data_IF_062032128933
#
_entry.id   IF_062032128933
#
_cell.length_a   1.000
_cell.length_b   1.000
_cell.length_c   1.000
_cell.angle_alpha   90.00
_cell.angle_beta   90.00
_cell.angle_gamma   90.00
#
_symmetry.space_group_name_H-M   'P 1'
#
loop_
_entity.id
_entity.type
_entity.pdbx_description
1 polymer ?
#
# COMPACT_ATOMS: atom_id res chain seq x y z
N UNK A 1 -20.21 8.26 -14.23
CA UNK A 1 -20.40 7.80 -13.10
C UNK A 1 -18.90 6.26 -12.82
N UNK A 2 -18.09 7.58 -12.14
CA UNK A 2 -17.10 6.85 -11.53
C UNK A 2 -17.33 5.09 -10.73
N UNK A 3 -15.89 4.62 -11.22
CA UNK A 3 -15.64 3.21 -10.86
C UNK A 3 -15.93 2.71 -9.34
N UNK A 4 -16.00 3.74 -8.57
CA UNK A 4 -15.75 3.69 -6.85
C UNK A 4 -16.60 5.00 -6.53
N UNK A 5 -17.80 5.11 -7.28
CA UNK A 5 -19.40 6.02 -6.90
C UNK A 5 -20.00 5.60 -6.09
N UNK A 6 -19.79 6.61 -4.86
CA UNK A 6 -20.05 6.30 -3.37
C UNK A 6 -19.56 5.67 -2.47
N UNK A 7 -18.07 5.25 -3.14
CA UNK A 7 -17.36 4.11 -2.07
C UNK A 7 -16.58 5.04 -1.17
N UNK A 8 -16.26 4.37 -0.19
CA UNK A 8 -15.51 5.11 1.13
C UNK A 8 -14.68 4.34 1.01
N UNK A 9 -12.73 5.30 1.00
CA UNK A 9 -11.77 4.62 1.19
C UNK A 9 -10.71 4.92 2.17
N UNK A 10 -10.02 3.95 3.15
CA UNK A 10 -9.44 4.45 3.95
C UNK A 10 -8.02 4.46 3.17
N UNK A 11 -7.21 4.92 3.04
CA UNK A 11 -5.77 5.11 2.22
C UNK A 11 -4.60 5.80 3.32
N UNK A 12 -3.77 4.41 3.46
CA UNK A 12 -2.33 4.52 4.17
C UNK A 12 -1.21 5.26 3.42
N UNK A 13 -0.32 6.13 4.08
CA UNK A 13 0.78 6.11 3.68
C UNK A 13 0.99 7.66 2.50
N UNK A 14 0.28 8.25 2.87
CA UNK A 14 0.30 9.39 1.85
C UNK A 14 1.05 10.58 2.53
N UNK A 15 2.27 10.18 2.07
CA UNK A 15 3.66 11.71 2.98
C UNK A 15 3.63 12.68 1.95
N UNK A 16 3.45 12.71 0.71
CA UNK A 16 3.99 13.55 -0.10
C UNK A 16 3.21 13.42 -1.87
N UNK A 17 2.81 14.68 -2.58
CA UNK A 17 2.14 14.04 -4.01
C UNK A 17 2.49 13.60 -5.12
N UNK A 18 4.18 13.12 -5.10
CA UNK A 18 5.04 12.07 -5.40
C UNK A 18 4.74 10.43 -4.92
N UNK A 19 3.73 10.25 -3.63
CA UNK A 19 3.23 9.12 -3.41
C UNK A 19 1.97 8.77 -4.44
N UNK A 20 2.51 7.01 -4.54
CA UNK A 20 1.92 6.15 -5.07
C UNK A 20 0.29 6.04 -4.49
N UNK A 21 0.39 6.33 -2.65
CA UNK A 21 -0.76 6.84 -1.98
C UNK A 21 -1.57 8.07 -2.78
N UNK A 22 -0.61 8.99 -3.04
CA UNK A 22 -1.29 10.40 -3.57
C UNK A 22 -2.31 10.38 -4.42
N UNK A 23 -1.56 9.60 -5.65
CA UNK A 23 -1.99 9.62 -6.60
C UNK A 23 -3.41 8.38 -6.21
N UNK A 24 -3.60 7.50 -5.80
CA UNK A 24 -4.56 6.59 -5.57
C UNK A 24 -5.52 7.33 -4.71
N UNK A 25 -5.41 7.97 -3.91
CA UNK A 25 -6.41 9.25 -3.37
C UNK A 25 -7.09 9.89 -4.38
N UNK A 26 -6.39 10.90 -5.09
CA UNK A 26 -7.16 11.29 -5.93
C UNK A 26 -7.67 11.12 -7.13
N UNK A 27 -6.96 9.89 -7.85
CA UNK A 27 -8.08 9.21 -8.32
C UNK A 27 -9.12 8.61 -8.17
N UNK A 28 -9.30 7.54 -6.74
CA UNK A 28 -10.02 7.11 -5.67
C UNK A 28 -11.52 8.84 -6.04
N UNK A 29 -11.06 9.79 -5.46
CA UNK A 29 -11.93 11.14 -5.64
C UNK A 29 -12.59 11.36 -6.97
N UNK A 30 -11.90 11.01 -8.00
CA UNK A 30 -12.26 11.57 -9.44
C UNK A 30 -12.97 10.44 -9.92
N UNK A 31 -12.92 9.11 -9.43
CA UNK A 31 -14.00 8.15 -9.35
C UNK A 31 -14.84 8.14 -8.77
N UNK A 32 -15.20 9.14 -7.85
CA UNK A 32 -16.25 8.89 -6.95
C UNK A 32 -16.36 9.02 -5.67
N UNK A 33 -15.27 8.62 -4.97
CA UNK A 33 -14.87 8.04 -3.83
C UNK A 33 -15.25 9.41 -2.78
N UNK A 34 -15.12 8.86 -1.37
CA UNK A 34 -14.89 9.43 -0.38
C UNK A 34 -14.06 8.97 0.35
N UNK A 35 -12.42 10.02 0.77
CA UNK A 35 -11.38 9.39 1.16
C UNK A 35 -11.27 9.78 2.15
N UNK A 36 -10.53 8.86 3.50
CA UNK A 36 -9.75 8.80 4.62
C UNK A 36 -8.35 8.85 4.84
N UNK A 37 -8.00 9.70 4.89
CA UNK A 37 -6.33 9.30 4.98
C UNK A 37 -5.79 9.02 6.46
N UNK A 38 -4.57 8.47 6.93
CA UNK A 38 -4.11 8.34 8.04
C UNK A 38 -2.64 8.57 8.09
N UNK A 39 -2.46 8.93 9.06
CA UNK A 39 -0.71 8.68 9.55
C UNK A 39 -0.55 9.38 10.94
N UNK A 40 0.74 9.49 11.51
CA UNK A 40 1.17 9.43 12.88
C UNK A 40 2.08 10.48 13.32
N UNK A 41 2.18 10.67 14.44
CA UNK A 41 3.27 11.33 14.56
C UNK A 41 3.37 12.92 13.79
N UNK A 42 4.86 12.95 13.66
CA UNK A 42 5.28 13.99 13.40
C UNK A 42 5.18 14.20 11.67
N UNK A 43 4.28 13.05 11.05
CA UNK A 43 3.81 12.95 10.08
C UNK A 43 2.33 13.36 9.27
N UNK A 44 1.79 13.19 10.97
CA UNK A 44 0.56 14.12 10.84
C UNK A 44 -0.40 15.20 10.18
N UNK A 45 0.67 16.82 10.40
CA UNK A 45 0.79 17.68 9.71
C UNK A 45 1.04 18.03 8.88
N UNK A 46 2.12 17.67 8.17
CA UNK A 46 2.31 16.90 6.42
C UNK A 46 1.62 16.23 5.97
N UNK A 47 1.20 14.79 6.20
CA UNK A 47 -0.46 14.22 5.48
C UNK A 47 -1.08 15.09 5.38
N UNK A 48 -1.70 16.17 6.81
CA UNK A 48 -2.76 16.96 6.39
C UNK A 48 -2.72 18.00 5.61
N UNK A 49 -1.18 18.32 5.76
CA UNK A 49 -1.20 19.45 3.95
C UNK A 49 -1.40 19.30 2.89
N UNK A 50 -0.64 17.92 2.63
CA UNK A 50 -0.86 17.05 1.72
C UNK A 50 -2.58 16.78 1.26
N UNK A 51 -3.34 16.64 2.09
CA UNK A 51 -4.42 16.03 1.79
C UNK A 51 -5.37 16.87 1.25
N UNK A 52 -4.91 18.59 1.57
CA UNK A 52 -5.81 19.42 0.90
C UNK A 52 -5.19 19.94 -0.49
N UNK A 53 -4.46 19.17 -1.44
CA UNK A 53 -4.37 19.21 -2.51
C UNK A 53 -4.58 18.35 -3.30
N UNK A 54 -5.98 17.51 -2.53
CA UNK A 54 -6.19 16.48 -3.21
C UNK A 54 -8.18 16.93 -3.83
N UNK A 55 -8.57 16.46 -5.13
CA UNK A 55 -9.42 17.52 -5.81
C UNK A 55 -10.89 17.56 -4.82
N UNK A 56 -11.12 16.80 -3.25
CA UNK A 56 -11.62 17.27 -2.27
C UNK A 56 -10.90 17.10 -1.29
N UNK A 57 -10.14 18.05 -0.02
CA UNK A 57 -9.48 18.28 0.71
C UNK A 57 -10.20 16.94 1.22
N UNK A 58 -9.35 15.97 1.95
CA UNK A 58 -9.75 14.71 2.54
C UNK A 58 -8.93 14.80 4.40
N UNK A 59 -9.49 14.52 5.39
CA UNK A 59 -9.54 14.41 6.49
C UNK A 59 -8.55 13.20 6.78
N UNK A 60 -7.96 13.87 7.74
CA UNK A 60 -6.47 12.69 8.66
C UNK A 60 -6.57 12.53 9.61
N UNK A 61 -6.76 10.58 9.66
CA UNK A 61 -6.70 10.54 11.29
C UNK A 61 -5.43 9.97 11.91
N UNK A 62 -5.12 9.68 12.91
CA UNK A 62 -4.20 9.68 13.19
C UNK A 62 -4.15 7.73 13.58
N UNK A 63 -3.06 7.25 12.90
CA UNK A 63 -2.79 5.94 12.97
C UNK A 63 -1.23 5.43 13.04
N UNK A 64 -0.46 5.33 14.01
CA UNK A 64 0.23 3.82 13.73
C UNK A 64 -0.23 2.61 13.97
N UNK A 65 -0.03 1.93 12.56
CA UNK A 65 -0.30 0.66 12.49
C UNK A 65 0.59 -0.45 13.70
N UNK A 66 1.67 -0.07 14.66
CA UNK A 66 2.37 -0.62 15.60
C UNK A 66 1.85 -0.33 16.91
N UNK A 67 0.85 0.65 16.89
CA UNK A 67 0.05 1.21 18.18
C UNK A 67 -1.27 0.22 18.16
N UNK A 68 -1.22 -0.45 19.25
CA UNK A 68 -2.38 -0.84 19.68
C UNK A 68 -3.65 -0.26 19.93
N UNK A 69 -3.40 1.14 21.03
CA UNK A 69 -4.26 1.95 21.15
C UNK A 69 -5.15 2.73 20.09
N UNK A 70 -4.30 2.66 19.23
CA UNK A 70 -4.41 3.36 17.72
C UNK A 70 -5.42 2.07 16.94
N UNK A 71 -4.95 1.27 16.89
CA UNK A 71 -6.10 -0.03 16.29
C UNK A 71 -6.94 -0.25 16.74
N UNK A 72 -7.25 0.24 18.27
CA UNK A 72 -8.42 -0.40 18.69
C UNK A 72 -9.44 0.30 18.26
N UNK A 73 -8.99 1.98 18.36
CA UNK A 73 -9.75 3.16 18.34
C UNK A 73 -10.05 3.41 16.83
N UNK A 74 -9.70 3.27 16.00
CA UNK A 74 -9.97 2.62 14.41
C UNK A 74 -11.49 2.73 14.07
N UNK A 75 -11.81 1.59 14.53
CA UNK A 75 -13.11 1.73 13.79
C UNK A 75 -14.26 2.53 14.67
N UNK A 76 -13.96 3.59 15.96
CA UNK A 76 -14.48 4.31 16.20
C UNK A 76 -14.01 5.71 15.17
N UNK A 77 -13.12 5.99 14.86
CA UNK A 77 -12.29 7.31 14.23
C UNK A 77 -13.35 7.03 12.66
N UNK A 78 -13.19 5.85 12.21
CA UNK A 78 -13.94 5.74 10.86
C UNK A 78 -15.35 5.49 10.86
N UNK A 79 -15.99 5.45 11.63
CA UNK A 79 -17.54 5.38 12.05
C UNK A 79 -17.22 7.39 12.30
N UNK A 80 -16.57 7.43 12.81
CA UNK A 80 -17.14 8.86 13.33
C UNK A 80 -16.84 9.88 11.78
N UNK A 81 -16.38 9.56 10.81
CA UNK A 81 -15.65 10.42 9.65
C UNK A 81 -16.36 10.06 8.85
N UNK A 82 -16.47 9.03 7.94
CA UNK A 82 -17.37 7.87 6.95
C UNK A 82 -18.52 7.16 7.55
N UNK A 83 -18.99 7.00 8.81
CA UNK A 83 -19.17 6.22 9.05
C UNK A 83 -19.27 4.06 8.87
N UNK A 84 -18.48 3.81 7.56
CA UNK A 84 -18.18 3.17 7.21
C UNK A 84 -16.98 2.70 6.33
N UNK A 85 -16.45 1.61 5.73
CA UNK A 85 -15.46 1.77 4.79
C UNK A 85 -16.20 0.32 3.50
N UNK A 86 -16.01 0.72 2.44
CA UNK A 86 -16.21 0.41 1.25
C UNK A 86 -14.26 -0.42 0.81
N UNK A 87 -13.45 0.21 1.31
CA UNK A 87 -12.13 -0.41 0.97
C UNK A 87 -10.93 0.03 1.70
N UNK A 88 -9.80 -0.17 1.95
CA UNK A 88 -8.90 -0.04 2.80
C UNK A 88 -7.42 -0.03 0.95
N UNK A 89 -6.87 1.25 1.23
CA UNK A 89 -5.79 1.25 0.70
C UNK A 89 -4.58 0.79 1.70
N UNK A 90 -3.72 -0.24 1.89
CA UNK A 90 -2.22 -0.02 2.59
C UNK A 90 -1.10 -0.24 1.31
N UNK A 91 -0.78 0.83 1.91
CA UNK A 91 0.55 1.80 1.34
C UNK A 91 1.67 2.15 2.09
N UNK A 92 1.46 1.38 3.22
CA UNK A 92 3.52 1.90 4.33
C UNK A 92 3.70 0.30 4.20
N UNK A 93 5.24 1.01 3.97
CA UNK A 93 6.06 0.28 4.31
C UNK A 93 7.43 0.99 5.07
N UNK A 94 8.37 0.29 5.83
CA UNK A 94 9.57 0.60 6.93
C UNK A 94 10.53 -0.36 6.91
N UNK A 95 11.62 0.07 6.89
CA UNK A 95 13.20 -0.60 7.25
C UNK A 95 13.70 -0.15 7.83
N UNK A 96 14.37 -0.27 8.75
CA UNK A 96 15.99 0.30 9.47
C UNK A 96 16.79 0.36 8.28
N UNK A 97 17.47 1.47 7.69
CA UNK A 97 18.63 1.17 6.92
C UNK A 97 19.78 0.01 7.13
N UNK A 98 19.87 -0.55 8.40
CA UNK A 98 20.23 -1.66 8.66
C UNK A 98 20.26 -2.58 7.85
N UNK A 99 19.22 -3.00 7.46
CA UNK A 99 18.08 -3.76 6.76
C UNK A 99 18.36 -3.66 5.32
N UNK A 100 18.67 -3.10 4.84
CA UNK A 100 18.65 -2.39 3.24
C UNK A 100 20.44 -2.21 3.32
N UNK A 101 20.68 -2.26 1.32
CA UNK A 101 21.87 -2.06 1.26
C UNK A 101 22.88 -3.11 1.25
N UNK A 102 22.44 -4.34 1.04
CA UNK A 102 23.53 -5.44 1.16
C UNK A 102 23.97 -5.90 2.33
N UNK A 103 23.12 -5.35 3.70
CA UNK A 103 23.75 -5.62 4.50
C UNK A 103 23.16 -7.19 5.22
N UNK A 104 22.35 -7.70 4.36
CA UNK A 104 21.48 -8.85 4.57
C UNK A 104 21.86 -9.69 5.90
N UNK A 105 23.31 -10.48 5.54
CA UNK A 105 23.73 -11.30 6.89
C UNK A 105 24.10 -10.70 8.34
N UNK A 106 24.22 -9.31 7.91
CA UNK A 106 24.87 -8.44 9.49
C UNK A 106 23.79 -7.93 10.14
N UNK A 107 22.47 -8.07 10.14
CA UNK A 107 21.14 -7.68 10.50
C UNK A 107 20.92 -7.64 11.51
N UNK A 108 20.50 -7.20 12.79
CA UNK A 108 19.95 -8.09 14.05
C UNK A 108 18.61 -8.28 13.67
N UNK A 109 18.06 -8.87 14.45
CA UNK A 109 16.52 -9.28 15.08
C UNK A 109 15.89 -7.68 15.07
N UNK A 110 16.25 -6.84 15.92
CA UNK A 110 15.31 -5.91 16.36
C UNK A 110 14.91 -4.96 14.92
N UNK A 111 16.14 -5.31 14.10
CA UNK A 111 15.74 -4.42 12.82
C UNK A 111 15.10 -5.07 11.83
N UNK A 112 15.13 -6.47 11.66
CA UNK A 112 14.07 -7.39 10.72
C UNK A 112 12.63 -7.41 11.76
N UNK A 113 12.78 -7.65 12.64
CA UNK A 113 11.30 -7.28 13.28
C UNK A 113 10.58 -6.31 12.81
N UNK A 114 11.38 -5.04 13.28
CA UNK A 114 10.81 -3.80 13.16
C UNK A 114 10.07 -3.77 11.40
N UNK A 115 11.23 -4.44 10.31
CA UNK A 115 10.78 -4.65 9.22
C UNK A 115 9.87 -5.31 8.55
N UNK A 116 9.24 -6.08 9.19
CA UNK A 116 8.44 -7.25 9.18
C UNK A 116 6.88 -6.84 9.93
N UNK A 117 7.35 -6.16 11.16
CA UNK A 117 5.46 -6.10 11.69
C UNK A 117 5.54 -4.41 10.82
N UNK A 118 5.98 -3.45 10.53
CA UNK A 118 5.78 -2.01 9.86
C UNK A 118 5.35 -2.67 8.24
N UNK A 119 5.86 -3.26 7.47
CA UNK A 119 5.78 -4.05 6.37
C UNK A 119 4.84 -4.71 6.11
N UNK A 120 4.50 -5.76 6.67
CA UNK A 120 3.54 -7.10 6.52
C UNK A 120 2.50 -7.10 7.51
N UNK A 121 2.75 -7.54 8.75
CA UNK A 121 1.75 -7.47 9.46
C UNK A 121 0.80 -6.33 10.00
N UNK A 122 1.30 -5.04 9.83
CA UNK A 122 0.41 -4.24 9.64
C UNK A 122 -1.24 -4.42 8.70
N UNK A 123 -0.58 -4.81 7.54
CA UNK A 123 -1.88 -5.75 6.67
C UNK A 123 -3.00 -6.15 7.41
N UNK A 124 -2.56 -7.24 8.06
CA UNK A 124 -3.11 -7.78 8.90
C UNK A 124 -4.15 -7.18 10.40
N UNK A 125 -3.18 -5.94 10.89
CA UNK A 125 -3.83 -5.62 12.03
C UNK A 125 -4.49 -4.73 11.43
N UNK A 126 -4.11 -3.62 10.67
CA UNK A 126 -5.34 -2.71 10.17
C UNK A 126 -6.51 -3.26 9.73
N UNK A 127 -6.30 -4.34 8.43
CA UNK A 127 -7.72 -5.26 8.06
C UNK A 127 -8.77 -5.62 9.37
N UNK A 128 -8.10 -6.01 10.05
CA UNK A 128 -8.83 -6.98 11.45
C UNK A 128 -9.41 -5.67 12.74
N UNK A 129 -8.64 -4.41 12.55
CA UNK A 129 -9.23 -3.38 13.23
C UNK A 129 -10.74 -2.59 12.93
N UNK A 130 -10.48 -2.57 11.21
CA UNK A 130 -11.65 -1.95 10.59
C UNK A 130 -12.44 -3.04 10.55
N UNK A 131 -12.48 -4.78 10.56
CA UNK A 131 -13.67 -5.17 10.76
C UNK A 131 -14.87 -5.04 10.64
N UNK A 132 -15.02 -4.19 12.01
CA UNK A 132 -16.63 -3.99 12.41
C UNK A 132 -16.94 -2.99 11.50
N UNK A 133 -16.18 -2.07 10.95
CA UNK A 133 -16.65 -1.36 9.95
C UNK A 133 -16.55 -1.10 8.62
N UNK A 134 -15.88 -2.38 7.82
CA UNK A 134 -16.12 -2.71 6.54
C UNK A 134 -17.58 -3.16 5.73
N UNK A 135 -17.64 -2.65 5.27
CA UNK A 135 -19.21 -3.15 4.07
C UNK A 135 -18.84 -4.70 3.73
N UNK A 136 -20.15 -5.17 3.18
CA UNK A 136 -20.02 -5.98 2.70
C UNK A 136 -20.71 -5.96 1.17
N UNK A 137 -19.98 -6.50 -0.06
CA UNK A 137 -18.91 -6.07 -0.10
C UNK A 137 -17.81 -5.13 0.28
N UNK A 138 -16.84 -5.09 0.15
CA UNK A 138 -15.76 -4.93 0.66
C UNK A 138 -14.36 -4.83 -0.35
N UNK A 139 -13.21 -4.16 -0.12
CA UNK A 139 -11.99 -4.61 -0.94
C UNK A 139 -10.94 -4.11 0.08
N UNK A 140 -9.87 -5.22 -0.09
CA UNK A 140 -8.56 -4.39 0.61
C UNK A 140 -7.64 -4.31 -0.30
N UNK A 141 -6.38 -3.60 0.10
CA UNK A 141 -5.66 -3.98 -1.55
C UNK A 141 -4.15 -2.59 -1.30
N UNK A 142 -3.15 -4.21 -0.96
CA UNK A 142 -1.52 -3.81 -0.77
C UNK A 142 -1.07 -3.05 -1.85
N UNK A 143 -0.44 -2.37 -1.39
CA UNK A 143 0.93 -2.06 -2.17
C UNK A 143 1.70 -3.12 -2.04
N UNK A 144 2.67 -3.76 -2.91
CA UNK A 144 3.73 -4.59 -3.07
C UNK A 144 4.86 -4.17 -4.13
N UNK A 145 6.28 -4.71 -3.84
CA UNK A 145 7.19 -5.09 -4.80
C UNK A 145 7.40 -6.24 -5.03
N UNK A 146 7.31 -6.99 -5.82
CA UNK A 146 7.01 -8.44 -6.15
C UNK A 146 8.60 -8.95 -5.47
N UNK A 147 8.17 -10.00 -4.38
CA UNK A 147 8.89 -10.80 -3.39
C UNK A 147 9.00 -12.32 -3.83
N UNK A 148 8.74 -12.64 -4.97
CA UNK A 148 9.37 -13.99 -6.06
C UNK A 148 10.30 -14.21 -6.31
N UNK A 149 11.22 -13.34 -6.08
CA UNK A 149 12.63 -13.10 -6.45
C UNK A 149 13.61 -12.47 -5.44
N UNK A 150 14.95 -12.25 -4.96
CA UNK A 150 16.22 -11.67 -4.81
C UNK A 150 16.52 -10.86 -5.84
N UNK A 151 15.55 -8.96 -5.08
CA UNK A 151 16.24 -7.86 -5.80
C UNK A 151 17.21 -7.50 -5.26
N UNK A 152 18.62 -6.62 -5.80
CA UNK A 152 19.80 -6.15 -5.30
C UNK A 152 19.57 -5.18 -4.09
N UNK A 153 20.17 -5.15 -3.29
CA UNK A 153 20.10 -4.15 -2.21
C UNK A 153 18.74 -3.84 -1.12
N UNK A 154 18.04 -5.04 -1.79
CA UNK A 154 16.40 -4.84 -1.07
C UNK A 154 16.59 -5.33 0.48
N UNK A 155 17.35 -6.74 0.57
CA UNK A 155 17.46 -7.42 1.17
C UNK A 155 16.38 -7.66 2.34
N UNK A 156 16.19 -7.10 3.39
CA UNK A 156 15.15 -7.30 4.59
C UNK A 156 14.02 -7.18 4.17
N UNK A 157 13.73 -5.98 3.27
CA UNK A 157 12.55 -5.62 2.91
C UNK A 157 12.47 -6.85 1.61
N UNK A 158 12.89 -7.32 0.90
CA UNK A 158 12.47 -8.46 0.24
C UNK A 158 11.59 -9.30 1.02
N UNK A 159 12.04 -10.09 1.80
CA UNK A 159 11.46 -10.44 2.93
C UNK A 159 10.23 -10.20 3.59
N UNK A 160 10.18 -8.84 4.18
CA UNK A 160 9.39 -8.40 4.85
C UNK A 160 7.87 -8.37 3.50
N UNK A 161 8.34 -8.50 2.29
CA UNK A 161 7.50 -8.24 1.09
C UNK A 161 6.87 -9.51 0.81
N UNK A 162 7.51 -10.14 0.81
CA UNK A 162 7.13 -11.80 0.91
C UNK A 162 6.71 -12.25 2.07
N UNK A 163 6.83 -11.48 3.45
CA UNK A 163 5.70 -11.87 4.21
C UNK A 163 4.45 -11.66 4.34
N UNK A 164 4.21 -9.84 3.40
CA UNK A 164 3.23 -9.13 3.14
C UNK A 164 2.73 -9.90 2.09
N UNK A 165 2.96 -10.52 1.06
CA UNK A 165 2.39 -11.50 0.17
C UNK A 165 1.59 -12.58 0.44
N UNK A 166 2.28 -13.47 1.31
CA UNK A 166 1.74 -14.33 2.09
C UNK A 166 0.49 -13.84 3.13
N UNK A 167 0.68 -13.13 3.61
CA UNK A 167 -0.64 -12.52 4.81
C UNK A 167 -1.38 -12.05 3.54
N UNK A 168 -1.13 -11.73 2.74
CA UNK A 168 -2.74 -11.04 1.77
C UNK A 168 -3.73 -12.59 1.59
N UNK A 169 -3.03 -13.66 1.05
CA UNK A 169 -3.34 -14.87 0.68
C UNK A 169 -3.91 -14.94 2.33
N UNK A 170 -3.35 -15.39 2.80
CA UNK A 170 -4.05 -15.78 4.40
C UNK A 170 -5.08 -14.97 5.01
N UNK A 171 -5.08 -13.51 4.90
CA UNK A 171 -6.36 -12.58 5.13
C UNK A 171 -7.98 -12.91 4.19
N UNK A 172 -7.23 -13.36 2.83
CA UNK A 172 -7.93 -13.37 1.67
C UNK A 172 -9.14 -14.71 1.79
N UNK A 173 -8.28 -15.88 2.79
CA UNK A 173 -9.14 -16.99 3.16
C UNK A 173 -9.76 -16.55 4.33
N UNK A 174 -9.67 -15.84 4.87
CA UNK A 174 -10.18 -16.17 6.50
C UNK A 174 -11.34 -14.43 6.50
N UNK A 175 -11.07 -13.37 5.66
CA UNK A 175 -11.98 -12.73 5.73
C UNK A 175 -13.02 -12.57 4.56
N UNK A 176 -13.18 -13.59 3.49
CA UNK A 176 -13.27 -14.10 2.32
C UNK A 176 -15.13 -14.33 2.46
N UNK A 177 -14.94 -15.15 3.89
CA UNK A 177 -16.52 -15.12 4.10
C UNK A 177 -17.73 -14.23 4.86
N UNK A 178 -16.72 -13.11 4.62
CA UNK A 178 -17.59 -11.37 5.38
C UNK A 178 -17.47 -10.69 4.12
N UNK A 179 -17.43 -11.60 2.89
CA UNK A 179 -17.72 -10.52 1.45
C UNK A 179 -15.98 -9.41 1.30
N UNK A 180 -14.95 -9.63 2.32
CA UNK A 180 -14.16 -8.62 2.00
C UNK A 180 -13.03 -9.42 1.01
N UNK A 181 -12.65 -9.14 -0.19
CA UNK A 181 -11.62 -8.95 -0.97
C UNK A 181 -10.49 -8.39 -0.45
N UNK A 182 -9.10 -9.47 -0.41
CA UNK A 182 -7.95 -9.01 0.22
C UNK A 182 -6.65 -9.18 -1.52
N UNK A 183 -6.41 -7.99 -2.16
CA UNK A 183 -5.26 -8.28 -3.31
C UNK A 183 -4.37 -7.43 -3.15
N UNK A 184 -3.40 -7.56 -4.12
CA UNK A 184 -2.21 -6.42 -4.09
C UNK A 184 -1.72 -5.83 -5.24
N UNK A 185 -1.24 -4.80 -5.59
CA UNK A 185 -0.62 -4.39 -6.60
C UNK A 185 1.06 -4.12 -6.68
N UNK A 186 1.60 -4.74 -7.34
CA UNK A 186 3.17 -5.01 -7.28
C UNK A 186 3.29 -4.01 -8.60
N UNK A 187 3.72 -2.57 -7.66
CA UNK A 187 4.56 -1.95 -8.78
C UNK A 187 5.60 -1.69 -8.86
N UNK A 188 6.17 -1.45 -10.31
CA UNK A 188 7.87 -1.13 -10.70
C UNK A 188 7.98 -0.10 -10.05
N UNK A 189 9.66 0.17 -9.72
CA UNK A 189 10.25 0.85 -8.66
C UNK A 189 9.84 2.94 -9.45
N UNK A 190 9.37 3.52 -8.42
CA UNK A 190 9.16 4.80 -8.78
C UNK A 190 10.03 5.86 -7.69
N UNK A 191 10.54 7.20 -8.24
CA UNK A 191 11.01 7.85 -7.27
C UNK A 191 10.18 8.65 -6.44
N UNK A 192 9.70 7.71 -5.15
CA UNK A 192 8.85 8.36 -3.83
C UNK A 192 10.13 8.74 -2.98
N UNK A 193 9.78 9.43 -2.17
CA UNK A 193 9.75 9.31 -1.08
C UNK A 193 11.00 7.90 0.34
N UNK A 194 9.63 7.25 -0.29
CA UNK A 194 10.00 6.15 0.09
C UNK A 194 11.07 5.08 -0.03
N UNK A 195 11.93 5.27 -1.44
CA UNK A 195 12.99 5.17 -2.04
C UNK A 195 14.61 5.84 -1.73
N UNK A 196 14.26 6.73 -1.28
CA UNK A 196 15.44 8.14 -1.42
C UNK A 196 15.93 7.13 0.34
N UNK A 197 15.60 6.15 0.53
CA UNK A 197 16.27 5.60 1.82
C UNK A 197 17.06 4.23 0.92
N UNK A 198 17.05 3.58 -0.06
CA UNK A 198 17.28 2.50 -0.24
C UNK A 198 18.47 2.71 -0.89
N UNK A 199 19.91 1.97 -0.39
CA UNK A 199 20.89 2.00 -1.01
C UNK A 199 21.15 1.78 -2.28
N UNK A 200 21.42 2.07 -3.45
CA UNK A 200 21.83 1.34 -4.60
C UNK A 200 20.77 1.52 -5.49
N UNK A 201 19.15 2.35 -5.23
CA UNK A 201 18.18 2.05 -6.26
C UNK A 201 18.29 2.35 -7.58
N UNK A 202 19.60 3.07 -8.04
CA UNK A 202 20.07 3.06 -9.02
C UNK A 202 19.78 1.87 -9.63
N UNK A 203 20.62 0.92 -9.54
CA UNK A 203 20.58 -0.05 -10.32
C UNK A 203 19.18 -0.86 -10.45
N UNK A 204 18.00 -0.21 -10.07
CA UNK A 204 17.01 -1.05 -10.00
C UNK A 204 15.88 0.04 -11.30
N UNK A 205 16.94 1.28 -11.27
CA UNK A 205 15.68 2.24 -12.11
C UNK A 205 16.25 1.64 -13.62
N UNK A 206 17.72 1.19 -13.47
CA UNK A 206 18.41 0.76 -14.33
C UNK A 206 17.88 -0.53 -15.45
N UNK A 207 17.50 -1.23 -14.90
CA UNK A 207 16.64 -2.63 -14.82
C UNK A 207 15.36 -2.02 -15.75
N UNK A 208 14.76 -1.61 -14.94
CA UNK A 208 13.65 -1.05 -15.53
C UNK A 208 13.59 -0.40 -16.98
N UNK A 209 14.60 0.72 -16.68
CA UNK A 209 14.38 1.88 -18.11
C UNK A 209 15.01 0.79 -19.23
N UNK A 210 16.06 0.01 -19.13
CA UNK A 210 16.38 -1.28 -20.32
C UNK A 210 15.49 -2.39 -20.58
N UNK A 211 14.84 -2.58 -19.93
CA UNK A 211 14.13 -4.14 -20.01
C UNK A 211 12.67 -4.23 -19.77
N UNK A 212 11.60 -3.25 -19.41
CA UNK A 212 10.04 -3.07 -19.52
C UNK A 212 10.03 -2.79 -20.53
N UNK A 213 8.94 -4.21 -21.08
CA UNK A 213 8.20 -4.31 -22.73
C UNK A 213 7.51 -2.96 -22.84
N UNK A 214 7.13 -2.39 -21.83
CA UNK A 214 6.03 -1.22 -22.24
C UNK A 214 6.73 -0.21 -21.78
N UNK A 215 8.31 0.01 -21.85
CA UNK A 215 8.94 1.11 -20.78
C UNK A 215 8.23 1.46 -19.64
N UNK A 216 8.74 2.06 -18.83
CA UNK A 216 8.42 2.64 -17.24
C UNK A 216 9.13 4.00 -16.99
N UNK A 217 8.16 4.51 -16.40
CA UNK A 217 8.32 6.26 -16.15
C UNK A 217 8.83 6.25 -14.71
N UNK A 218 9.64 6.51 -14.37
CA UNK A 218 10.10 6.24 -12.71
C UNK A 218 9.15 7.61 -11.81
N UNK A 219 8.90 8.31 -12.74
CA UNK A 219 8.21 9.31 -12.09
C UNK A 219 6.45 9.45 -12.49
N UNK A 220 5.60 8.61 -12.91
CA UNK A 220 4.54 8.52 -13.26
C UNK A 220 4.36 7.41 -11.89
N UNK A 221 3.67 8.35 -11.05
CA UNK A 221 2.98 6.96 -10.31
C UNK A 221 1.26 6.83 -10.46
N UNK A 222 0.55 7.56 -11.22
CA UNK A 222 -0.48 6.93 -11.62
C UNK A 222 -0.51 5.90 -12.36
N UNK A 223 -0.11 5.28 -13.37
CA UNK A 223 -0.21 3.53 -13.34
C UNK A 223 -0.57 2.60 -12.39
N UNK A 224 0.43 2.72 -11.21
CA UNK A 224 0.73 1.62 -9.97
C UNK A 224 -0.85 2.23 -9.14
N UNK A 225 -1.35 3.46 -9.51
CA UNK A 225 -2.53 4.08 -8.66
C UNK A 225 -3.42 3.51 -9.23
N UNK A 226 -4.14 2.94 -10.65
CA UNK A 226 -4.80 2.86 -11.38
C UNK A 226 -5.28 1.17 -11.32
N UNK A 227 -4.10 0.31 -10.81
CA UNK A 227 -3.82 -0.65 -10.63
C UNK A 227 -4.98 -0.89 -9.01
N UNK A 228 -4.13 0.24 -7.85
CA UNK A 228 -5.08 0.16 -7.01
C UNK A 228 -6.69 0.25 -6.90
N UNK A 229 -6.87 1.74 -7.43
CA UNK A 229 -8.48 1.65 -7.72
C UNK A 229 -9.05 0.91 -8.57
N UNK A 230 -8.58 0.08 -9.44
CA UNK A 230 -9.58 -1.27 -10.10
C UNK A 230 -9.30 -2.56 -9.04
N UNK A 231 -8.51 -2.56 -8.68
CA UNK A 231 -8.73 -3.45 -7.58
C UNK A 231 -9.77 -3.38 -6.64
N UNK A 232 -9.76 -2.19 -5.82
CA UNK A 232 -11.20 -1.46 -4.88
C UNK A 232 -12.26 -1.50 -5.66
N UNK A 233 -12.35 -1.45 -7.30
CA UNK A 233 -14.03 -1.63 -8.33
C UNK A 233 -14.61 -3.03 -7.80
N UNK A 234 -15.76 -2.90 -8.02
CA UNK A 234 -16.39 -3.83 -8.64
C UNK A 234 -16.26 -4.33 -9.82
N UNK A 235 -15.18 -4.14 -10.42
CA UNK A 235 -14.55 -4.87 -11.77
C UNK A 235 -14.63 -6.08 -11.46
N UNK A 236 -13.75 -6.41 -10.19
CA UNK A 236 -12.73 -7.66 -10.03
C UNK A 236 -14.02 -8.44 -8.63
N UNK A 237 -15.09 -8.88 -9.11
CA UNK A 237 -15.66 -9.34 -7.75
C UNK A 237 -15.65 -10.23 -7.34
N UNK A 238 -14.72 -10.87 -8.33
CA UNK A 238 -14.56 -12.68 -7.75
C UNK A 238 -12.57 -12.53 -7.55
N UNK A 239 -12.00 -11.91 -7.72
CA UNK A 239 -10.52 -11.89 -7.45
C UNK A 239 -10.63 -11.82 -5.91
N UNK A 240 -9.46 -12.90 -5.40
CA UNK A 240 -9.08 -11.96 -4.17
C UNK A 240 -7.91 -13.49 -3.79
N UNK A 241 -7.29 -12.71 -2.97
CA UNK A 241 -5.78 -13.58 -3.01
C UNK A 241 -4.43 -13.43 -3.74
N UNK A 242 -5.33 -11.95 -4.94
CA UNK A 242 -4.24 -11.95 -6.32
C UNK A 242 -3.33 -10.67 -5.97
N UNK A 243 -2.24 -11.04 -6.68
CA UNK A 243 -1.19 -10.18 -7.10
C UNK A 243 -0.79 -9.44 -8.47
N UNK A 244 -1.73 -8.12 -8.82
CA UNK A 244 -1.36 -7.90 -10.48
C UNK A 244 -0.09 -6.79 -10.38
N UNK A 245 0.38 -7.12 -11.67
CA UNK A 245 2.11 -6.39 -11.54
C UNK A 245 1.51 -5.27 -12.89
N UNK A 246 1.77 -3.85 -12.14
CA UNK A 246 1.78 -2.91 -12.88
C UNK A 246 3.42 -2.03 -12.66
N UNK A 247 3.87 -2.76 -13.75
CA UNK A 247 5.83 -3.07 -13.81
C UNK A 247 6.41 -2.58 -15.23
N UNK A 248 5.28 -2.06 -16.16
CA UNK A 248 5.60 -2.09 -17.65
C UNK A 248 5.88 -3.56 -17.99
N UNK A 249 5.40 -4.67 -17.37
CA UNK A 249 5.86 -5.89 -18.42
C UNK A 249 7.00 -6.51 -17.21
N UNK A 250 8.24 -6.09 -17.19
CA UNK A 250 9.19 -6.64 -16.50
C UNK A 250 9.46 -7.80 -15.87
N UNK A 251 8.20 -8.63 -14.69
CA UNK A 251 8.27 -9.43 -14.05
C UNK A 251 8.22 -10.90 -15.08
N UNK A 252 7.40 -10.35 -16.34
CA UNK A 252 7.15 -11.79 -17.09
C UNK A 252 8.57 -12.15 -18.67
N UNK A 253 9.63 -11.06 -17.81
CA UNK A 253 11.24 -11.08 -19.03
C UNK A 253 11.80 -11.91 -18.17
N UNK A 254 12.53 -12.72 -18.75
CA UNK A 254 13.43 -13.67 -18.79
C UNK A 254 14.82 -12.62 -18.28
N UNK A 255 16.05 -13.56 -17.54
CA UNK A 255 17.27 -12.37 -17.61
C UNK A 255 17.66 -12.42 -18.82
#
# INVERSE_FOLDING_TARGET
MGILEGKKILITGVLTEASIAFSAARLAQEEGAEVLLSSFGRMLPITAKIASRLPKPAEVIELDATNNEHLQNLPNLVKEKLGSLDGIVHAIAFAPQTALGGNFMETGWEDVSTAVEVSAYSLKSITTACMPVLNNPSSVVGLTFDATVSWPVYDWMGVAKAAFESTSRYLARYVGEHGVRVNLTSAGPLRTTAVKGIPGFATMEELWTGRAPLGWDLTDTEAAAKGLVALLSDWFPATTGEMIHVDGGLHSTGA
#
